data_IF_919885777643
#
_entry.id   IF_919885777643
#
_cell.length_a   1.000
_cell.length_b   1.000
_cell.length_c   1.000
_cell.angle_alpha   90.00
_cell.angle_beta   90.00
_cell.angle_gamma   90.00
#
_symmetry.space_group_name_H-M   'P 1'
#
loop_
_entity.id
_entity.type
_entity.pdbx_description
1 polymer ?
#
# COMPACT_ATOMS: atom_id res chain seq x y z
N UNK A 1 37.90 -2.50 -13.55
CA UNK A 1 36.66 -2.46 -13.12
C UNK A 1 35.68 -2.73 -13.97
N UNK A 2 34.67 -3.79 -14.77
CA UNK A 2 33.59 -3.45 -15.59
C UNK A 2 32.83 -2.78 -15.00
N UNK A 3 31.99 -2.00 -15.81
CA UNK A 3 30.89 -0.86 -15.48
C UNK A 3 29.83 -1.83 -14.94
N UNK A 4 29.40 -3.16 -15.05
CA UNK A 4 28.26 -3.53 -14.35
C UNK A 4 29.00 -3.88 -12.53
N UNK A 5 30.36 -3.80 -12.54
CA UNK A 5 30.94 -4.01 -11.12
C UNK A 5 30.80 -2.36 -10.26
N UNK A 6 31.17 -1.42 -11.12
CA UNK A 6 31.15 -0.03 -10.31
C UNK A 6 29.40 0.22 -10.26
N UNK A 7 28.47 -0.31 -10.98
CA UNK A 7 26.90 -0.51 -10.85
C UNK A 7 26.60 -0.85 -10.05
N UNK A 8 27.24 -2.17 -9.67
CA UNK A 8 26.66 -2.80 -8.49
C UNK A 8 27.22 -2.47 -7.25
N UNK A 9 28.47 -2.69 -7.16
CA UNK A 9 29.25 -2.85 -5.72
C UNK A 9 29.53 -1.47 -5.31
N UNK A 10 29.07 0.00 -6.04
CA UNK A 10 29.61 1.42 -5.89
C UNK A 10 27.79 1.74 -5.99
N UNK A 11 27.37 2.48 -7.15
CA UNK A 11 26.16 3.36 -6.97
C UNK A 11 25.26 2.60 -6.24
N UNK A 12 24.94 1.26 -6.74
CA UNK A 12 23.48 1.03 -5.98
C UNK A 12 23.67 1.05 -4.37
N UNK A 13 24.83 0.24 -3.78
CA UNK A 13 24.70 0.72 -2.30
C UNK A 13 25.00 1.89 -1.97
N UNK A 14 25.53 2.47 -2.67
CA UNK A 14 25.38 4.43 -2.21
C UNK A 14 24.05 4.97 -2.77
N UNK A 15 23.77 4.16 -3.08
CA UNK A 15 21.70 4.99 -3.46
C UNK A 15 21.14 4.36 -2.86
N UNK A 16 21.31 3.13 -2.13
CA UNK A 16 20.30 2.51 -1.36
C UNK A 16 18.99 3.44 -0.68
N UNK A 17 19.25 4.55 -0.02
CA UNK A 17 18.07 5.32 0.11
C UNK A 17 17.03 5.98 -0.82
N UNK A 18 17.90 6.61 -1.86
CA UNK A 18 16.99 7.00 -3.30
C UNK A 18 15.96 5.66 -3.92
N UNK A 19 16.87 4.89 -3.85
CA UNK A 19 15.94 3.30 -4.46
C UNK A 19 14.70 3.25 -3.36
N UNK A 20 14.99 3.26 -2.28
CA UNK A 20 13.94 2.70 -0.75
C UNK A 20 12.95 4.13 -1.50
N UNK A 21 13.45 5.50 -1.74
CA UNK A 21 12.37 6.69 -1.23
C UNK A 21 11.44 6.24 -2.80
N UNK A 22 12.27 6.02 -3.71
CA UNK A 22 11.32 6.03 -4.85
C UNK A 22 10.80 4.63 -4.98
N UNK A 23 11.09 3.52 -4.34
CA UNK A 23 10.22 2.31 -4.26
C UNK A 23 8.94 2.25 -3.71
N UNK A 24 9.17 3.17 -2.15
CA UNK A 24 8.21 3.70 -1.26
C UNK A 24 7.11 4.42 -2.56
N UNK A 25 7.80 5.02 -3.27
CA UNK A 25 6.29 5.83 -3.86
C UNK A 25 6.05 5.55 -4.77
N UNK A 26 6.41 4.42 -5.60
CA UNK A 26 5.76 3.03 -6.22
C UNK A 26 4.97 2.34 -5.57
N UNK A 27 5.11 2.09 -4.35
CA UNK A 27 4.11 0.99 -3.08
C UNK A 27 3.10 1.55 -3.05
N UNK A 28 2.84 2.78 -2.68
CA UNK A 28 2.03 3.76 -1.94
C UNK A 28 1.21 4.12 -3.24
N UNK A 29 1.90 4.22 -4.40
CA UNK A 29 0.68 4.34 -5.52
C UNK A 29 0.08 3.49 -6.13
N UNK A 30 0.51 1.98 -5.92
CA UNK A 30 0.07 0.86 -6.30
C UNK A 30 -1.12 0.13 -4.92
N UNK A 31 -0.82 0.64 -3.99
CA UNK A 31 -1.63 1.04 -2.79
C UNK A 31 -3.00 1.43 -3.32
N UNK A 32 -3.07 2.62 -3.96
CA UNK A 32 -4.00 3.36 -3.64
C UNK A 32 -4.58 3.11 -5.01
N UNK A 33 -4.11 2.70 -6.24
CA UNK A 33 -4.66 2.32 -7.91
C UNK A 33 -5.69 1.78 -8.03
N UNK A 34 -6.52 2.03 -7.08
CA UNK A 34 -7.91 0.95 -6.93
C UNK A 34 -8.65 1.34 -7.98
N UNK A 35 -8.43 2.50 -8.76
CA UNK A 35 -9.62 2.95 -10.10
C UNK A 35 -9.53 2.12 -11.04
N UNK A 36 -7.93 2.11 -11.29
CA UNK A 36 -7.29 1.28 -12.43
C UNK A 36 -7.61 -0.39 -12.37
N UNK A 37 -7.16 -0.84 -11.56
CA UNK A 37 -7.55 -2.33 -10.96
C UNK A 37 -9.35 -2.41 -10.86
N UNK A 38 -9.85 -1.64 -10.35
CA UNK A 38 -11.51 -1.93 -10.94
C UNK A 38 -11.88 -2.14 -12.21
N UNK A 39 -11.27 -1.32 -13.01
CA UNK A 39 -11.39 -1.27 -14.28
C UNK A 39 -11.00 -2.04 -15.34
N UNK A 40 -10.03 -2.43 -14.95
CA UNK A 40 -8.70 -3.80 -16.05
C UNK A 40 -8.73 -5.06 -15.51
N UNK A 41 -9.19 -5.16 -14.38
CA UNK A 41 -9.31 -6.57 -13.68
C UNK A 41 -11.02 -7.21 -13.82
N UNK A 42 -11.37 -7.63 -14.43
CA UNK A 42 -12.46 -7.99 -14.83
C UNK A 42 -13.25 -9.78 -13.75
N UNK A 43 -11.83 -10.40 -13.29
CA UNK A 43 -12.03 -11.50 -12.30
C UNK A 43 -11.94 -11.08 -10.97
N UNK A 44 -13.28 -11.24 -9.93
CA UNK A 44 -13.39 -10.68 -8.99
C UNK A 44 -12.05 -11.07 -7.68
N UNK A 45 -11.44 -12.29 -8.23
CA UNK A 45 -10.78 -13.34 -7.46
C UNK A 45 -9.21 -12.50 -7.62
N UNK A 46 -9.25 -11.87 -8.88
CA UNK A 46 -7.69 -11.28 -8.83
C UNK A 46 -7.85 -9.79 -8.29
N UNK A 47 -8.87 -9.59 -8.05
CA UNK A 47 -8.52 -8.00 -6.98
C UNK A 47 -7.79 -7.92 -5.95
N UNK A 48 -7.27 -6.79 -6.28
CA UNK A 48 -6.56 -5.83 -5.04
C UNK A 48 -7.12 -5.89 -3.80
N UNK A 49 -6.35 -6.15 -2.53
CA UNK A 49 -6.74 -5.60 -1.47
C UNK A 49 -7.91 -4.75 -1.63
N UNK A 50 -7.38 -3.93 -2.15
CA UNK A 50 -8.17 -2.36 -1.62
C UNK A 50 -9.01 -2.18 -2.67
N UNK A 51 -9.41 -2.88 -3.85
CA UNK A 51 -10.34 -2.68 -4.65
C UNK A 51 -11.37 -3.84 -3.83
N UNK A 52 -11.48 -5.03 -2.98
CA UNK A 52 -11.90 -5.52 -2.32
C UNK A 52 -12.75 -5.05 -1.22
N UNK A 53 -11.67 -3.88 -0.23
CA UNK A 53 -12.29 -3.47 0.57
C UNK A 53 -13.73 -2.81 0.03
N UNK A 54 -13.81 -1.72 -0.97
CA UNK A 54 -13.98 -0.71 -1.63
C UNK A 54 -15.31 -1.14 -1.57
N UNK A 55 -15.11 -2.67 -2.53
CA UNK A 55 -16.62 -2.65 -3.12
C UNK A 55 -17.27 -3.27 -2.14
N UNK A 56 -16.93 -4.10 -1.08
CA UNK A 56 -17.44 -4.70 0.04
C UNK A 56 -18.07 -3.51 0.98
N UNK A 57 -17.04 -2.22 1.23
CA UNK A 57 -17.54 -0.81 1.83
C UNK A 57 -18.66 -0.20 0.84
N UNK A 58 -19.10 -0.46 -0.50
CA UNK A 58 -20.12 0.17 -1.48
C UNK A 58 -21.10 -0.91 -0.88
N UNK A 59 -21.21 -2.10 -0.94
CA UNK A 59 -22.19 -3.34 -0.77
C UNK A 59 -23.12 -2.44 0.58
N UNK A 60 -22.22 -2.64 1.74
CA UNK A 60 -22.82 -2.33 2.91
C UNK A 60 -23.20 -0.78 3.89
N UNK A 61 -23.16 -0.21 2.78
CA UNK A 61 -23.43 1.29 2.58
C UNK A 61 -24.43 1.53 1.58
N UNK A 62 -24.97 0.79 1.26
CA UNK A 62 -26.31 0.46 0.33
C UNK A 62 -27.23 0.00 1.03
N UNK A 63 -27.98 0.97 1.35
CA UNK A 63 -29.64 0.53 1.75
C UNK A 63 -30.28 -0.86 0.80
N UNK A 64 -30.33 -0.40 -0.21
CA UNK A 64 -31.00 -1.27 -0.94
C UNK A 64 -30.44 -2.87 -0.85
N UNK A 65 -28.55 -3.01 -1.44
CA UNK A 65 -27.98 -4.15 -1.06
C UNK A 65 -28.34 -5.30 0.47
N UNK A 66 -28.53 -3.70 1.19
CA UNK A 66 -28.79 -4.51 2.73
C UNK A 66 -30.13 -4.76 2.73
N UNK A 67 -31.29 -4.40 2.23
CA UNK A 67 -32.35 -4.89 2.29
C UNK A 67 -32.67 -6.26 2.59
N UNK A 68 -33.15 -6.81 3.72
CA UNK A 68 -33.17 -8.23 3.97
C UNK A 68 -31.80 -8.76 4.67
N UNK A 69 -31.02 -7.85 5.23
CA UNK A 69 -29.77 -8.52 5.83
C UNK A 69 -29.87 -8.32 7.42
N UNK A 70 -29.99 -9.79 7.46
CA UNK A 70 -30.42 -11.01 8.98
C UNK A 70 -29.21 -11.01 10.07
N UNK A 71 -27.92 -10.70 9.66
CA UNK A 71 -26.74 -10.98 10.38
C UNK A 71 -26.94 -10.55 11.70
N UNK A 72 -25.96 -11.17 12.67
CA UNK A 72 -26.16 -10.95 14.17
C UNK A 72 -25.20 -9.46 14.23
N UNK A 73 -24.43 -9.09 13.29
CA UNK A 73 -23.94 -8.05 13.29
C UNK A 73 -24.26 -6.90 12.61
N UNK A 74 -24.08 -5.75 13.21
CA UNK A 74 -24.33 -4.34 12.52
C UNK A 74 -23.38 -4.07 11.29
N UNK A 75 -24.34 -3.26 9.81
CA UNK A 75 -22.88 -3.01 8.66
C UNK A 75 -22.36 -2.20 9.63
N UNK A 76 -22.22 -1.13 10.26
CA UNK A 76 -21.26 -0.60 11.05
C UNK A 76 -20.01 -1.07 11.40
N UNK A 77 -20.48 -1.90 12.19
CA UNK A 77 -19.46 -3.09 12.47
C UNK A 77 -18.39 -3.64 11.67
N UNK A 78 -19.07 -4.12 10.41
CA UNK A 78 -18.04 -4.62 9.56
C UNK A 78 -17.76 -3.41 8.51
N UNK A 79 -18.18 -2.13 8.47
CA UNK A 79 -17.64 -1.46 7.82
C UNK A 79 -16.39 -0.59 8.54
N UNK A 80 -16.15 -0.82 10.57
CA UNK A 80 -15.05 -0.37 10.98
C UNK A 80 -14.28 -1.46 10.82
N UNK A 81 -14.61 -2.84 10.66
CA UNK A 81 -13.43 -3.98 10.50
C UNK A 81 -12.91 -3.76 9.30
N UNK A 82 -13.27 -3.66 8.27
CA UNK A 82 -12.82 -3.64 6.81
C UNK A 82 -11.77 -2.64 6.84
N UNK A 83 -12.63 -0.74 6.96
CA UNK A 83 -11.29 -0.11 7.59
C UNK A 83 -9.50 -0.47 8.23
N UNK A 84 -10.00 -0.76 9.18
CA UNK A 84 -8.60 -1.47 10.06
C UNK A 84 -7.91 -2.69 9.61
N UNK A 85 -9.11 -3.26 8.68
CA UNK A 85 -8.31 -4.38 8.10
C UNK A 85 -7.64 -3.77 6.81
N UNK A 86 -7.63 -2.36 6.37
CA UNK A 86 -6.89 -1.86 5.13
C UNK A 86 -5.87 -1.22 5.67
N UNK A 87 -6.10 -0.58 6.97
CA UNK A 87 -4.56 -0.09 7.82
C UNK A 87 -3.62 -1.13 8.07
N UNK A 88 -3.65 -2.11 8.76
CA UNK A 88 -3.07 -2.83 9.26
C UNK A 88 -1.74 -3.32 8.62
N UNK A 89 -1.98 -3.65 7.13
CA UNK A 89 -0.20 -4.00 5.92
C UNK A 89 0.39 -2.85 5.93
N UNK A 90 -0.46 -1.97 6.02
CA UNK A 90 0.60 -0.43 6.06
C UNK A 90 1.27 -0.03 7.41
N UNK A 91 0.78 -0.40 8.57
CA UNK A 91 0.90 0.00 9.82
C UNK A 91 2.26 -1.45 10.12
N UNK A 92 1.92 -2.37 10.04
CA UNK A 92 3.29 -3.47 9.61
C UNK A 92 4.33 -2.85 8.95
N UNK A 93 4.16 -2.47 7.74
CA UNK A 93 5.37 -2.01 6.99
C UNK A 93 6.00 -0.32 7.17
N UNK A 94 5.12 0.29 7.66
CA UNK A 94 6.04 1.55 7.68
C UNK A 94 7.05 1.64 9.14
N UNK A 95 7.50 0.82 9.97
CA UNK A 95 8.67 1.24 10.60
C UNK A 95 9.62 0.21 9.74
N UNK A 96 9.54 -0.37 8.85
CA UNK A 96 10.60 -0.44 8.20
C UNK A 96 11.14 0.37 7.54
N UNK A 97 10.35 1.05 7.02
CA UNK A 97 10.20 2.87 5.94
C UNK A 97 11.10 3.68 6.35
N UNK A 98 10.21 3.95 7.69
CA UNK A 98 10.87 4.72 8.58
C UNK A 98 12.51 4.44 8.86
N UNK A 99 13.26 3.40 9.01
CA UNK A 99 14.18 2.93 9.27
C UNK A 99 15.46 3.74 8.25
N UNK A 100 14.87 3.20 7.05
CA UNK A 100 15.43 3.55 5.51
C UNK A 100 15.48 5.14 5.42
N UNK A 101 13.97 5.51 5.84
CA UNK A 101 13.83 6.75 5.43
C UNK A 101 15.31 7.86 6.79
N UNK A 102 14.67 7.46 7.74
CA UNK A 102 15.83 8.23 8.63
C UNK A 102 17.33 8.33 7.96
N UNK A 103 17.65 6.91 7.57
CA UNK A 103 19.11 7.27 7.09
C UNK A 103 19.54 8.07 5.97
N UNK A 104 18.32 7.46 5.04
CA UNK A 104 18.34 8.57 3.83
C UNK A 104 18.34 10.36 4.07
N UNK A 105 17.86 10.59 5.07
CA UNK A 105 17.85 12.03 5.32
C UNK A 105 19.02 12.77 6.05
N UNK A 106 19.73 11.36 6.81
CA UNK A 106 20.76 12.21 7.52
C UNK A 106 22.16 11.92 6.66
N UNK A 107 21.90 11.25 5.31
CA UNK A 107 23.07 10.93 4.47
C UNK A 107 23.24 12.28 3.54
N UNK A 108 22.09 12.91 3.45
CA UNK A 108 21.93 14.03 2.70
C UNK A 108 22.08 15.18 3.42
N UNK A 109 21.98 15.05 4.81
CA UNK A 109 22.20 16.66 6.16
C UNK A 109 23.51 17.03 6.11
N UNK A 110 24.44 15.84 5.90
CA UNK A 110 25.65 15.95 6.25
C UNK A 110 26.78 16.64 5.29
N UNK A 111 26.25 18.25 4.83
CA UNK A 111 27.43 18.90 4.39
C UNK A 111 27.18 20.08 5.03
N UNK A 112 27.92 20.25 6.22
CA UNK A 112 28.01 21.43 7.19
C UNK A 112 29.18 20.56 7.72
#
# INVERSE_FOLDING_TARGET
ATEFQVLSKVYIPMSKSTIATVALFFAISRWNGYFWARQMISNSNEHPLQVFIRLKLEYYTDPEAMAGWNAVYSSDSVIYALIVCSIVPILIIYPFIQKYFAKGVNAGGVKE
#
